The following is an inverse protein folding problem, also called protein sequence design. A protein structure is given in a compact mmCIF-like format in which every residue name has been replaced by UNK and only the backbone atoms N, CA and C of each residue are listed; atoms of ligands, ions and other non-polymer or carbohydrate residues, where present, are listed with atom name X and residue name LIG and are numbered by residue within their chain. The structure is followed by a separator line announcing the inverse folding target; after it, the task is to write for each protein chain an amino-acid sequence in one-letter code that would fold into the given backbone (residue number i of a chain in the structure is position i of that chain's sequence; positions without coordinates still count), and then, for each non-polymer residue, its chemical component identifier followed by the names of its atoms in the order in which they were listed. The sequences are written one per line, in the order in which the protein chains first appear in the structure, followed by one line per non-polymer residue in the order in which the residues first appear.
data_IF_153252458857
#
_entry.id   IF_153252458857
#
_cell.length_a   1.000
_cell.length_b   1.000
_cell.length_c   1.000
_cell.angle_alpha   90.00
_cell.angle_beta   90.00
_cell.angle_gamma   90.00
#
_symmetry.space_group_name_H-M   'P 1'
#
loop_
_entity.id
_entity.type
_entity.pdbx_description
1 polymer ?
#
# COMPACT_ATOMS: atom_id res chain seq x y z
N UNK A 1 -26.93 -4.59 9.01
CA UNK A 1 -26.36 -3.31 9.74
C UNK A 1 -24.73 -3.22 9.54
N UNK A 2 -24.10 -2.10 8.82
CA UNK A 2 -22.15 -2.92 8.92
C UNK A 2 -21.78 -1.96 10.23
N UNK A 3 -21.59 -3.16 11.39
CA UNK A 3 -20.50 -2.55 12.61
C UNK A 3 -19.03 -2.39 12.32
N UNK A 4 -18.48 -1.39 12.59
CA UNK A 4 -17.27 -1.46 12.40
C UNK A 4 -17.03 -1.44 14.11
N UNK A 5 -16.14 -2.10 14.49
CA UNK A 5 -15.29 -2.76 15.88
C UNK A 5 -13.96 -1.91 15.84
N UNK A 6 -13.77 -0.99 16.40
CA UNK A 6 -12.44 0.01 16.48
C UNK A 6 -12.09 -0.68 17.73
N UNK A 7 -10.96 -1.38 17.79
CA UNK A 7 -10.44 -1.97 19.18
C UNK A 7 -9.28 -1.16 19.21
N UNK A 8 -8.71 -0.19 19.89
CA UNK A 8 -7.69 0.58 20.42
C UNK A 8 -7.12 -0.27 21.55
N UNK A 9 -6.21 -0.99 22.07
CA UNK A 9 -5.13 -0.66 22.97
C UNK A 9 -4.41 -2.27 22.65
N UNK A 10 -3.39 -2.37 22.15
CA UNK A 10 -2.12 -3.49 21.62
C UNK A 10 -1.41 -3.39 23.26
N UNK A 11 -1.26 -4.63 23.80
CA UNK A 11 -0.56 -4.60 25.34
C UNK A 11 0.43 -5.02 24.95
N UNK A 12 1.65 -4.44 25.85
CA UNK A 12 3.13 -4.73 25.32
C UNK A 12 4.18 -5.86 24.52
N UNK A 13 3.21 -7.25 25.21
CA UNK A 13 3.40 -8.07 24.51
C UNK A 13 3.15 -8.45 23.18
N UNK A 14 1.52 -7.52 22.35
CA UNK A 14 1.85 -7.78 21.23
C UNK A 14 2.26 -6.75 20.46
N UNK A 15 2.77 -5.64 21.13
CA UNK A 15 3.43 -4.68 20.34
C UNK A 15 5.31 -5.24 19.78
N UNK A 16 5.62 -6.25 20.89
CA UNK A 16 6.69 -6.80 20.84
C UNK A 16 6.64 -8.00 19.38
N UNK A 17 5.56 -8.60 19.06
CA UNK A 17 5.45 -9.54 17.89
C UNK A 17 5.10 -8.95 16.95
N UNK A 18 5.08 -7.20 16.48
CA UNK A 18 4.73 -6.48 15.60
C UNK A 18 6.06 -6.04 14.22
N UNK A 19 5.73 -6.46 13.35
CA UNK A 19 6.63 -6.67 12.22
C UNK A 19 6.53 -5.33 12.23
N UNK A 20 7.94 -4.41 12.65
CA UNK A 20 8.33 -3.09 11.75
C UNK A 20 9.07 -2.42 10.71
N UNK A 21 8.00 -2.20 9.85
CA UNK A 21 8.23 -1.77 8.12
C UNK A 21 8.79 -0.55 8.41
N UNK A 22 10.49 -0.34 7.78
CA UNK A 22 10.42 1.57 7.57
C UNK A 22 11.20 1.83 5.87
N UNK A 23 10.41 2.51 5.48
CA UNK A 23 10.53 2.90 4.14
C UNK A 23 11.46 4.32 4.51
N UNK A 24 12.33 4.93 3.29
CA UNK A 24 13.18 5.81 3.63
C UNK A 24 12.74 7.31 3.26
N UNK A 25 13.59 8.55 3.65
CA UNK A 25 13.22 9.77 2.70
C UNK A 25 13.53 9.50 1.09
N UNK A 26 12.17 9.69 0.63
CA UNK A 26 12.51 9.44 -1.02
C UNK A 26 11.74 10.68 -1.97
N UNK A 27 11.78 11.05 -2.87
CA UNK A 27 11.48 11.87 -4.11
C UNK A 27 11.31 11.36 -5.38
N UNK A 28 10.32 12.18 -5.61
CA UNK A 28 10.05 11.71 -7.29
C UNK A 28 9.49 13.03 -8.26
N UNK A 29 9.94 13.20 -9.42
CA UNK A 29 9.62 13.90 -10.10
C UNK A 29 8.92 13.32 -11.92
N UNK A 30 7.90 14.28 -11.71
CA UNK A 30 7.18 13.63 -12.75
C UNK A 30 6.60 14.72 -13.84
N UNK A 31 7.68 15.15 -14.67
CA UNK A 31 6.99 16.79 -15.15
C UNK A 31 7.61 18.43 -14.43
N UNK A 32 6.55 18.61 -14.84
CA UNK A 32 6.37 19.77 -13.85
C UNK A 32 5.98 19.32 -11.83
N UNK A 33 5.26 18.35 -11.80
CA UNK A 33 5.33 17.58 -10.44
C UNK A 33 6.20 17.13 -9.96
N UNK A 34 6.82 17.71 -8.55
CA UNK A 34 7.29 16.97 -7.83
C UNK A 34 6.78 16.57 -6.23
N UNK A 35 7.33 15.44 -5.97
CA UNK A 35 6.75 14.50 -4.48
C UNK A 35 7.85 14.31 -3.81
N UNK A 36 7.89 14.66 -2.41
CA UNK A 36 8.69 14.77 -1.46
C UNK A 36 8.16 14.10 -0.13
N UNK A 37 8.71 12.75 -0.41
CA UNK A 37 7.95 11.95 1.11
C UNK A 37 9.37 11.94 1.66
N UNK A 38 8.86 12.36 3.37
CA UNK A 38 9.94 12.08 4.72
C UNK A 38 9.66 10.67 5.07
N UNK A 39 11.05 9.79 5.55
CA UNK A 39 11.18 8.56 5.97
C UNK A 39 9.88 8.75 6.79
N UNK A 40 9.61 6.87 7.41
CA UNK A 40 8.51 7.21 8.37
C UNK A 40 8.50 5.55 8.32
N UNK A 41 7.54 4.73 9.30
CA UNK A 41 7.64 3.34 9.55
C UNK A 41 5.85 3.58 9.64
N UNK A 42 5.77 1.74 9.82
CA UNK A 42 4.43 1.12 9.95
C UNK A 42 4.63 -0.12 10.46
N UNK A 43 3.67 -0.70 11.01
CA UNK A 43 3.70 -1.87 11.49
C UNK A 43 2.34 -2.74 10.62
N UNK A 44 2.46 -4.27 11.21
CA UNK A 44 1.68 -5.41 10.96
C UNK A 44 0.24 -5.23 11.23
N UNK A 45 -0.58 -5.36 10.81
CA UNK A 45 -2.12 -4.71 11.30
C UNK A 45 -2.20 -3.61 11.82
N UNK A 46 -1.78 -2.82 11.10
CA UNK A 46 -2.84 -1.43 11.32
C UNK A 46 -3.57 -0.35 9.69
N UNK A 47 -4.16 0.02 9.52
CA UNK A 47 -4.96 0.89 8.65
C UNK A 47 -4.31 1.97 9.08
N UNK A 48 -3.17 2.27 7.88
CA UNK A 48 -2.99 4.14 7.30
C UNK A 48 -3.61 4.30 6.43
N UNK A 49 -4.43 5.54 6.95
CA UNK A 49 -4.77 6.77 6.45
C UNK A 49 -4.14 7.75 5.29
N UNK A 50 -4.09 7.73 4.11
CA UNK A 50 -3.64 8.94 3.96
C UNK A 50 -4.68 9.92 2.76
N UNK A 51 -4.55 10.79 3.88
CA UNK A 51 -5.45 12.16 3.39
C UNK A 51 -4.75 13.17 2.42
N UNK A 52 -5.22 14.23 1.64
CA UNK A 52 -5.17 15.28 0.92
C UNK A 52 -5.72 15.62 -0.33
N UNK A 53 -5.65 16.53 -0.94
CA UNK A 53 -5.80 16.83 -2.32
C UNK A 53 -6.01 16.14 -4.04
N UNK A 54 -6.49 16.15 -4.38
CA UNK A 54 -5.83 15.19 -5.94
C UNK A 54 -4.97 16.39 -6.32
N UNK A 55 -3.95 15.01 -6.58
CA UNK A 55 -2.46 15.81 -7.24
C UNK A 55 -1.24 16.13 -6.23
N UNK A 56 -1.72 15.54 -4.61
CA UNK A 56 -0.73 15.92 -3.85
C UNK A 56 0.15 14.58 -3.80
N UNK A 57 -0.26 13.52 -4.95
CA UNK A 57 0.84 12.53 -4.95
C UNK A 57 0.30 11.06 -4.15
N UNK A 58 -0.50 10.96 -3.50
CA UNK A 58 -0.72 9.89 -2.39
C UNK A 58 -0.90 8.45 -3.74
N UNK A 59 -1.67 8.66 -5.03
CA UNK A 59 -0.88 7.19 -5.87
C UNK A 59 0.19 7.14 -6.52
N UNK A 60 1.06 8.31 -6.43
CA UNK A 60 2.37 8.01 -6.67
C UNK A 60 3.08 7.16 -5.23
N UNK A 61 2.83 8.04 -4.15
CA UNK A 61 3.51 6.82 -3.25
C UNK A 61 3.40 5.81 -2.98
N UNK A 62 1.78 5.13 -2.93
CA UNK A 62 1.82 4.06 -3.19
C UNK A 62 2.16 3.14 -4.00
N UNK A 63 2.58 3.81 -5.53
CA UNK A 63 3.34 2.95 -6.67
C UNK A 63 4.38 2.92 -6.01
N UNK A 64 5.45 3.98 -5.68
CA UNK A 64 6.81 3.60 -5.04
C UNK A 64 6.92 2.26 -4.01
N UNK A 65 5.99 2.86 -2.65
CA UNK A 65 5.65 1.35 -1.68
C UNK A 65 5.31 -0.05 -2.53
N UNK A 66 5.21 -0.38 -3.64
CA UNK A 66 4.75 -1.43 -4.45
C UNK A 66 5.84 -1.46 -5.12
N UNK A 67 6.14 -0.79 -5.26
CA UNK A 67 7.62 -0.99 -5.97
C UNK A 67 7.66 -1.28 -8.01
N UNK A 68 6.11 -0.81 -8.00
CA UNK A 68 5.48 0.25 -9.57
C UNK A 68 6.32 1.22 -9.99
N UNK A 69 6.65 1.82 -9.51
CA UNK A 69 7.01 3.23 -9.74
C UNK A 69 8.60 2.86 -9.05
N UNK A 70 9.90 3.17 -9.85
CA UNK A 70 11.68 3.90 -8.52
C UNK A 70 11.23 4.79 -8.13
N UNK A 71 11.57 5.50 -7.30
CA UNK A 71 11.83 6.52 -6.79
C UNK A 71 13.39 7.36 -7.67
N UNK A 72 13.46 8.59 -7.68
CA UNK A 72 14.55 9.27 -8.51
C UNK A 72 15.76 9.34 -7.42
N UNK A 73 15.39 9.58 -5.92
CA UNK A 73 16.30 9.96 -5.06
C UNK A 73 16.08 8.95 -3.80
N UNK A 74 16.66 8.32 -3.13
CA UNK A 74 16.03 7.53 -2.19
C UNK A 74 17.09 5.95 -1.56
N UNK A 75 18.13 6.28 -0.71
CA UNK A 75 19.43 5.16 -0.83
C UNK A 75 18.77 4.12 0.24
N UNK A 76 17.54 3.98 0.38
CA UNK A 76 17.29 2.74 1.57
C UNK A 76 16.10 1.61 0.24
N UNK A 77 16.79 0.59 0.68
CA UNK A 77 15.70 -0.59 -0.06
C UNK A 77 14.51 -0.75 0.70
N UNK A 78 13.42 -0.42 -0.36
CA UNK A 78 11.90 -0.28 0.24
C UNK A 78 11.12 -2.19 0.52
N UNK A 79 10.55 -2.66 1.84
CA UNK A 79 10.88 -3.94 2.62
C UNK A 79 9.97 -4.45 1.31
N UNK A 80 10.44 -5.33 0.99
CA UNK A 80 9.70 -6.07 -0.16
C UNK A 80 8.49 -6.88 0.66
N UNK A 81 7.49 -6.39 0.53
CA UNK A 81 5.78 -6.35 0.64
C UNK A 81 5.25 -7.48 -0.38
N UNK A 82 4.81 -8.10 -0.22
CA UNK A 82 3.34 -8.90 -1.30
C UNK A 82 2.32 -7.56 -0.98
N UNK A 83 2.13 -6.90 -2.58
CA UNK A 83 1.22 -6.09 -2.54
C UNK A 83 0.32 -6.34 -2.95
N UNK A 84 -1.06 -6.39 -2.38
CA UNK A 84 -2.17 -6.28 -3.10
C UNK A 84 -2.86 -4.61 -3.57
N UNK A 85 -2.70 -4.39 -5.17
CA UNK A 85 -2.88 -3.17 -5.09
C UNK A 85 -3.95 -2.75 -5.95
N UNK A 86 -5.25 -1.91 -5.46
CA UNK A 86 -6.17 -1.53 -6.21
C UNK A 86 -6.61 -0.37 -6.71
N UNK A 87 -6.08 -0.50 -8.07
CA UNK A 87 -5.93 0.61 -9.01
C UNK A 87 -7.42 1.97 -8.73
N UNK A 88 -6.87 3.24 -8.95
CA UNK A 88 -8.05 3.90 -8.59
C UNK A 88 -9.12 4.32 -10.12
N UNK A 89 -8.36 3.80 -11.32
CA UNK A 89 -9.08 3.76 -13.03
C UNK A 89 -9.08 2.56 -12.82
N UNK A 90 -10.09 1.68 -12.85
CA UNK A 90 -10.45 0.34 -13.26
C UNK A 90 -10.92 0.38 -14.89
N UNK A 91 -9.78 -0.74 -15.54
CA UNK A 91 -9.90 -0.34 -16.85
C UNK A 91 -9.90 -2.18 -16.84
N UNK A 92 -10.72 -2.91 -17.09
CA UNK A 92 -10.78 -4.83 -17.45
C UNK A 92 -10.07 -4.70 -18.30
N UNK A 93 -9.22 -5.33 -18.85
CA UNK A 93 -8.75 -6.24 -19.70
C UNK A 93 -8.57 -7.68 -20.22
N UNK A 94 -9.70 -8.24 -19.17
CA UNK A 94 -10.23 -9.76 -18.85
C UNK A 94 -11.20 -9.98 -20.03
N UNK A 95 -11.50 -11.23 -20.27
CA UNK A 95 -13.02 -11.34 -21.50
C UNK A 95 -13.62 -12.37 -20.53
N UNK A 96 -12.76 -12.92 -19.60
CA UNK A 96 -13.57 -13.87 -18.34
C UNK A 96 -14.47 -13.80 -17.68
N UNK A 97 -15.28 -14.55 -17.04
CA UNK A 97 -16.35 -13.97 -16.10
C UNK A 97 -15.77 -13.96 -14.91
N UNK A 98 -16.47 -13.09 -14.01
CA UNK A 98 -15.57 -12.86 -12.23
C UNK A 98 -15.24 -14.18 -11.62
N UNK A 99 -15.57 -15.21 -11.68
CA UNK A 99 -15.92 -16.25 -10.77
C UNK A 99 -14.06 -16.67 -11.66
N UNK A 100 -13.53 -17.18 -12.73
CA UNK A 100 -12.67 -17.04 -12.69
C UNK A 100 -11.86 -16.78 -13.02
N UNK A 101 -11.55 -15.37 -12.57
CA UNK A 101 -10.66 -14.31 -12.14
C UNK A 101 -10.64 -14.28 -10.74
N UNK A 102 -11.46 -14.11 -10.02
CA UNK A 102 -11.34 -14.85 -8.16
C UNK A 102 -10.63 -15.89 -8.22
N UNK A 103 -10.71 -17.43 -8.88
CA UNK A 103 -10.47 -18.37 -8.91
C UNK A 103 -8.80 -18.80 -8.88
N UNK A 104 -8.45 -17.76 -10.48
CA UNK A 104 -7.15 -17.57 -10.44
C UNK A 104 -6.05 -17.01 -9.72
N UNK A 105 -6.60 -15.97 -8.89
CA UNK A 105 -5.76 -15.28 -7.87
C UNK A 105 -6.00 -15.76 -6.26
N UNK A 106 -7.29 -16.44 -5.68
CA UNK A 106 -7.24 -17.01 -4.81
C UNK A 106 -7.85 -18.16 -4.38
N UNK A 107 -7.76 -19.10 -4.96
CA UNK A 107 -8.07 -20.16 -5.70
C UNK A 107 -8.78 -20.90 -4.26
N UNK A 108 -7.59 -20.98 -2.91
CA UNK A 108 -7.49 -21.63 -1.69
C UNK A 108 -8.28 -20.91 -0.47
N UNK A 109 -8.77 -19.75 -0.88
CA UNK A 109 -10.24 -19.07 -0.30
C UNK A 109 -11.18 -19.39 -0.18
N UNK A 110 -11.21 -20.38 -1.41
CA UNK A 110 -12.99 -20.58 -1.89
C UNK A 110 -12.76 -22.42 -1.41
N UNK A 111 -11.78 -23.30 -1.18
CA UNK A 111 -11.96 -24.70 -0.77
C UNK A 111 -12.35 -25.13 0.76
#
# INVERSE_FOLDING_TARGET
SLVFKVAESATEEEVKRMQHYEYPAMTKTMGSFKLHVDQGQFTDSEIVVLLGENGTGKTTFIRMLAGNLAPDSGSGELPQLNISYKPQKISPKSTGIVRQLLHDKIRDAYV
#
